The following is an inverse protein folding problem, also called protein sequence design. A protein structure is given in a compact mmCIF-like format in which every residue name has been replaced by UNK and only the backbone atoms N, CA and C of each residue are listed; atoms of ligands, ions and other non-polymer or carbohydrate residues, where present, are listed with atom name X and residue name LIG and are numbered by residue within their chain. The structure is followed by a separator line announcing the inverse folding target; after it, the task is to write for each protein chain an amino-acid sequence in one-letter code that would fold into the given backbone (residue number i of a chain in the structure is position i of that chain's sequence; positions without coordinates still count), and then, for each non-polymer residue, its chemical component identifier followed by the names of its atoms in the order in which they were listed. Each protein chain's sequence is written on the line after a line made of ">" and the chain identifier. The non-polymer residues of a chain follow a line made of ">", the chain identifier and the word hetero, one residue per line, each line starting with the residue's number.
data_IF_030803878961
#
_entry.id   IF_030803878961
#
_cell.length_a   1.000
_cell.length_b   1.000
_cell.length_c   1.000
_cell.angle_alpha   90.00
_cell.angle_beta   90.00
_cell.angle_gamma   90.00
#
_symmetry.space_group_name_H-M   'P 1'
#
loop_
_entity.id
_entity.type
_entity.pdbx_description
1 polymer ?
#
# COMPACT_ATOMS: atom_id res chain seq x y z
N UNK A 1 -12.73 20.02 100.83
CA UNK A 1 -13.58 21.42 100.63
C UNK A 1 -12.98 21.34 98.72
N UNK A 2 -13.58 21.17 98.17
CA UNK A 2 -13.75 22.40 97.10
C UNK A 2 -12.49 23.37 96.02
N UNK A 3 -12.14 23.23 95.36
CA UNK A 3 -13.31 23.87 94.24
C UNK A 3 -12.02 22.96 92.38
N UNK A 4 -12.58 23.17 92.17
CA UNK A 4 -12.30 22.79 90.40
C UNK A 4 -12.33 24.42 89.70
N UNK A 5 -11.04 24.41 88.75
CA UNK A 5 -11.41 25.20 87.48
C UNK A 5 -10.68 24.67 86.41
N UNK A 6 -11.81 24.72 85.89
CA UNK A 6 -11.22 24.02 83.99
C UNK A 6 -9.78 24.88 83.45
N UNK A 7 -9.13 25.08 82.82
CA UNK A 7 -8.63 25.45 81.88
C UNK A 7 -8.60 24.64 80.47
N UNK A 8 -9.45 25.16 79.17
CA UNK A 8 -9.95 24.94 78.11
C UNK A 8 -8.73 25.20 77.01
N UNK A 9 -7.79 24.40 76.63
CA UNK A 9 -6.81 25.24 75.97
C UNK A 9 -7.61 24.70 74.49
N UNK A 10 -7.90 25.56 73.84
CA UNK A 10 -8.33 26.01 72.58
C UNK A 10 -7.24 24.99 71.58
N UNK A 11 -6.93 24.39 71.21
CA UNK A 11 -6.32 23.60 70.17
C UNK A 11 -6.86 24.33 68.68
N UNK A 12 -6.48 25.08 67.99
CA UNK A 12 -6.32 25.52 66.29
C UNK A 12 -5.78 24.52 65.84
N UNK A 13 -7.14 23.98 65.26
CA UNK A 13 -6.68 22.92 64.45
C UNK A 13 -6.77 23.46 62.68
N UNK A 14 -5.29 23.68 62.15
CA UNK A 14 -5.14 24.12 60.73
C UNK A 14 -5.44 23.00 59.76
N UNK A 15 -6.77 23.21 59.17
CA UNK A 15 -7.10 22.63 57.76
C UNK A 15 -6.03 22.98 56.86
N UNK A 16 -5.06 21.95 56.08
CA UNK A 16 -4.71 22.02 54.95
C UNK A 16 -5.43 21.57 54.06
N UNK A 17 -5.73 22.72 53.62
CA UNK A 17 -6.77 22.41 51.88
C UNK A 17 -6.07 22.20 50.98
N UNK A 18 -5.71 21.07 50.70
CA UNK A 18 -5.13 20.11 49.53
C UNK A 18 -6.05 20.28 48.30
N UNK A 19 -5.63 21.56 47.27
CA UNK A 19 -6.16 21.85 45.74
C UNK A 19 -5.27 20.58 45.19
N UNK A 20 -5.85 19.82 45.12
CA UNK A 20 -5.57 18.14 44.52
C UNK A 20 -5.59 18.81 43.02
N UNK A 21 -4.39 19.61 41.92
CA UNK A 21 -4.56 20.05 40.66
C UNK A 21 -4.50 18.29 39.63
N UNK A 22 -6.00 18.29 39.44
CA UNK A 22 -6.65 17.00 38.25
C UNK A 22 -5.83 17.72 36.80
N UNK A 23 -5.02 17.37 36.59
CA UNK A 23 -4.13 17.41 34.98
C UNK A 23 -4.69 16.76 34.34
N UNK A 24 -6.04 17.06 33.68
CA UNK A 24 -6.56 15.98 32.92
C UNK A 24 -5.70 15.65 31.68
N UNK A 25 -4.79 14.96 31.49
CA UNK A 25 -4.35 14.26 30.05
C UNK A 25 -5.78 13.91 29.45
N UNK A 26 -6.19 15.14 28.61
CA UNK A 26 -6.64 15.06 27.53
C UNK A 26 -5.98 13.74 26.48
N UNK A 27 -5.84 12.83 26.68
CA UNK A 27 -5.59 11.84 25.29
C UNK A 27 -6.88 12.07 23.90
N UNK A 28 -5.96 12.87 23.48
CA UNK A 28 -6.70 12.75 21.70
C UNK A 28 -6.50 11.02 21.62
N UNK A 29 -7.98 11.00 21.71
CA UNK A 29 -8.09 9.60 20.76
C UNK A 29 -8.49 10.10 19.34
N UNK A 30 -7.54 9.80 18.56
CA UNK A 30 -8.12 10.15 16.87
C UNK A 30 -8.98 9.70 16.91
N UNK A 31 -9.89 9.90 16.94
CA UNK A 31 -11.17 8.99 16.11
C UNK A 31 -11.14 9.03 14.75
N UNK A 32 -11.25 7.66 14.34
CA UNK A 32 -11.14 7.12 13.09
C UNK A 32 -12.72 8.66 12.28
N UNK A 33 -12.10 8.89 10.99
CA UNK A 33 -13.18 9.48 10.30
C UNK A 33 -13.29 8.46 9.05
N UNK A 34 -14.38 7.90 8.66
CA UNK A 34 -14.59 7.06 7.80
C UNK A 34 -14.81 8.09 6.73
N UNK A 35 -16.08 9.02 6.47
CA UNK A 35 -16.06 10.30 5.74
C UNK A 35 -14.94 10.87 5.17
N UNK A 36 -14.23 11.41 5.57
CA UNK A 36 -13.08 12.17 5.91
C UNK A 36 -12.16 11.36 4.80
N UNK A 37 -12.21 9.65 5.18
CA UNK A 37 -11.20 8.93 4.60
C UNK A 37 -11.65 8.82 3.50
N UNK A 38 -12.72 8.41 3.08
CA UNK A 38 -13.62 7.69 1.86
C UNK A 38 -13.13 9.16 1.02
N UNK A 39 -13.53 10.20 1.19
CA UNK A 39 -12.98 12.03 0.11
C UNK A 39 -12.06 11.93 0.10
N UNK A 40 -11.03 11.71 0.86
CA UNK A 40 -9.46 11.30 0.46
C UNK A 40 -9.49 10.69 -0.96
N UNK A 41 -9.54 8.97 -0.39
CA UNK A 41 -9.47 8.10 -1.21
C UNK A 41 -10.28 8.44 -2.70
N UNK A 42 -11.41 8.90 -2.27
CA UNK A 42 -11.96 8.98 -3.99
C UNK A 42 -11.41 10.57 -4.73
N UNK A 43 -10.71 11.45 -3.97
CA UNK A 43 -9.60 12.55 -4.57
C UNK A 43 -8.82 11.67 -5.44
N UNK A 44 -8.00 11.12 -4.40
CA UNK A 44 -6.55 10.19 -5.11
C UNK A 44 -7.35 9.36 -6.51
N UNK A 45 -8.43 8.78 -6.56
CA UNK A 45 -8.44 7.72 -7.60
C UNK A 45 -9.12 8.68 -8.62
N UNK A 46 -10.07 9.85 -8.33
CA UNK A 46 -10.12 11.32 -9.52
C UNK A 46 -8.91 11.16 -10.34
N UNK A 47 -7.37 11.74 -9.38
CA UNK A 47 -6.74 12.25 -10.06
C UNK A 47 -6.23 11.19 -10.76
N UNK A 48 -5.96 10.11 -10.62
CA UNK A 48 -5.27 8.84 -11.47
C UNK A 48 -5.94 8.61 -12.57
N UNK A 49 -7.04 9.18 -12.76
CA UNK A 49 -8.13 8.67 -13.97
C UNK A 49 -7.87 9.58 -15.45
N UNK A 50 -7.92 8.55 -16.91
CA UNK A 50 -7.45 9.16 -18.08
C UNK A 50 -6.45 8.79 -18.27
N UNK A 51 -5.83 8.23 -18.23
CA UNK A 51 -4.25 7.51 -18.24
C UNK A 51 -4.01 7.33 -19.61
N UNK A 52 -5.06 6.26 -20.17
CA UNK A 52 -5.22 5.45 -21.26
C UNK A 52 -4.62 4.28 -21.12
N UNK A 53 -3.40 4.32 -21.46
CA UNK A 53 -2.18 3.12 -21.77
C UNK A 53 -0.87 3.42 -21.12
N UNK A 54 0.13 2.76 -21.13
CA UNK A 54 1.21 2.74 -20.31
C UNK A 54 2.38 1.26 -20.92
N UNK A 55 3.61 1.62 -21.28
CA UNK A 55 4.28 1.27 -21.59
C UNK A 55 5.42 1.12 -20.48
N UNK A 56 6.31 0.31 -19.47
CA UNK A 56 7.51 0.43 -18.92
C UNK A 56 8.48 -0.23 -18.98
N UNK A 57 9.88 -0.04 -18.82
CA UNK A 57 11.01 -0.67 -18.51
C UNK A 57 11.03 -0.92 -17.31
N UNK A 58 10.98 -2.26 -16.49
CA UNK A 58 11.45 -1.38 -15.20
C UNK A 58 12.67 -2.73 -14.81
N UNK A 59 13.66 -2.22 -13.64
CA UNK A 59 14.48 -3.13 -12.96
C UNK A 59 13.75 -3.76 -11.33
N UNK A 60 13.86 -4.97 -11.21
CA UNK A 60 13.73 -5.22 -9.85
C UNK A 60 14.99 -6.21 -9.15
N UNK A 61 15.50 -5.68 -8.29
CA UNK A 61 16.20 -5.60 -7.25
C UNK A 61 15.46 -6.30 -6.11
N UNK A 62 15.74 -7.73 -6.13
CA UNK A 62 15.33 -8.48 -4.78
C UNK A 62 16.43 -8.99 -4.21
N UNK A 63 16.39 -8.51 -2.22
CA UNK A 63 17.69 -9.08 -1.55
C UNK A 63 16.96 -9.61 -0.27
N UNK A 64 17.95 -10.97 -0.33
CA UNK A 64 17.58 -11.62 0.95
C UNK A 64 18.10 -11.35 2.34
N UNK A 65 17.98 -11.98 3.39
CA UNK A 65 18.29 -11.83 4.53
C UNK A 65 19.74 -11.36 5.01
N UNK A 66 20.44 -12.12 4.44
CA UNK A 66 21.87 -12.13 4.22
C UNK A 66 22.39 -10.88 3.34
N UNK A 67 22.03 -10.22 2.51
CA UNK A 67 22.41 -8.91 1.72
C UNK A 67 22.70 -9.51 0.21
N UNK A 68 22.18 -10.82 0.10
CA UNK A 68 22.68 -11.43 -1.46
C UNK A 68 21.49 -11.10 -2.07
N UNK A 69 21.92 -10.35 -3.82
CA UNK A 69 20.75 -9.47 -4.44
C UNK A 69 20.92 -10.78 -5.49
N UNK A 70 19.97 -10.81 -6.20
CA UNK A 70 19.27 -10.84 -7.88
C UNK A 70 18.64 -9.81 -8.53
N UNK A 71 19.23 -9.53 -9.92
CA UNK A 71 18.04 -8.38 -10.06
C UNK A 71 17.40 -9.27 -11.59
N UNK A 72 16.13 -8.34 -11.96
CA UNK A 72 15.64 -8.55 -12.82
C UNK A 72 15.36 -7.90 -13.63
N UNK A 73 15.06 -7.93 -15.00
CA UNK A 73 14.44 -6.76 -16.60
C UNK A 73 13.51 -7.61 -16.51
N UNK A 74 12.65 -6.31 -16.12
CA UNK A 74 10.86 -6.68 -17.10
C UNK A 74 10.43 -5.61 -17.72
N UNK A 75 9.37 -6.00 -18.70
CA UNK A 75 8.57 -4.82 -19.17
C UNK A 75 6.75 -4.93 -18.58
N UNK A 76 6.56 -3.79 -18.82
CA UNK A 76 5.01 -3.79 -18.35
C UNK A 76 4.14 -3.11 -19.20
N UNK A 77 3.18 -3.70 -19.50
CA UNK A 77 1.89 -3.01 -20.04
C UNK A 77 0.72 -2.87 -19.50
N UNK A 78 0.81 -1.45 -19.25
CA UNK A 78 -1.14 -1.17 -18.52
C UNK A 78 -1.95 -0.84 -19.50
N UNK A 79 -3.41 -0.70 -19.26
CA UNK A 79 -4.64 -0.02 -19.91
C UNK A 79 -5.40 0.10 -18.68
N UNK A 80 -5.97 1.25 -18.92
CA UNK A 80 -6.91 1.72 -18.08
C UNK A 80 -8.31 1.25 -18.52
N UNK A 81 -9.08 1.14 -17.72
CA UNK A 81 -10.60 0.08 -18.26
C UNK A 81 -11.70 1.37 -17.44
N UNK A 82 -12.52 1.96 -18.16
CA UNK A 82 -13.23 3.26 -17.56
C UNK A 82 -14.31 2.50 -16.26
N UNK A 83 -14.66 1.33 -17.08
CA UNK A 83 -16.14 0.51 -16.43
C UNK A 83 -15.42 -0.57 -15.34
N UNK A 84 -14.20 -0.96 -15.21
CA UNK A 84 -13.71 -1.96 -14.62
C UNK A 84 -12.30 -1.56 -13.95
N UNK A 85 -11.62 -2.58 -13.47
CA UNK A 85 -10.40 -2.02 -13.33
C UNK A 85 -9.86 -2.47 -14.07
N UNK A 86 -8.27 -1.89 -13.75
CA UNK A 86 -7.02 -1.89 -15.07
C UNK A 86 -6.52 -3.28 -15.33
N UNK A 87 -5.95 -3.09 -16.24
CA UNK A 87 -4.89 -4.68 -17.20
C UNK A 87 -3.67 -4.08 -17.37
N UNK A 88 -3.04 -5.43 -16.54
CA UNK A 88 -1.62 -5.09 -16.79
C UNK A 88 -1.04 -6.32 -16.69
N UNK A 89 0.28 -6.59 -17.61
CA UNK A 89 0.82 -7.39 -18.32
C UNK A 89 2.22 -7.30 -18.31
N UNK A 90 2.63 -8.20 -17.23
CA UNK A 90 4.31 -7.67 -16.84
C UNK A 90 5.06 -8.91 -17.49
N UNK A 91 5.95 -8.81 -18.41
CA UNK A 91 7.13 -10.00 -19.18
C UNK A 91 8.54 -9.82 -18.57
N UNK A 92 9.34 -10.72 -18.27
CA UNK A 92 10.58 -10.95 -17.63
C UNK A 92 11.32 -10.95 -19.04
N UNK A 93 12.51 -10.64 -19.05
CA UNK A 93 13.42 -10.13 -20.04
C UNK A 93 14.44 -10.61 -19.55
N UNK A 94 14.89 -10.82 -18.43
CA UNK A 94 16.44 -11.33 -17.18
C UNK A 94 15.93 -11.97 -15.96
N UNK A 95 16.71 -12.53 -15.68
CA UNK A 95 17.59 -13.47 -16.37
C UNK A 95 17.16 -14.79 -16.93
N UNK A 96 17.97 -15.47 -17.37
CA UNK A 96 17.73 -17.03 -18.31
C UNK A 96 16.24 -17.77 -17.30
N UNK A 97 16.35 -17.72 -16.51
CA UNK A 97 15.59 -18.84 -15.35
C UNK A 97 14.11 -18.13 -15.21
N UNK A 98 14.09 -16.84 -15.89
CA UNK A 98 12.76 -16.21 -15.76
C UNK A 98 12.22 -15.71 -16.85
N UNK A 99 13.16 -15.52 -17.78
CA UNK A 99 12.69 -14.82 -19.27
C UNK A 99 12.01 -16.06 -19.70
N UNK A 100 10.92 -14.50 -20.40
CA UNK A 100 9.53 -15.04 -21.36
C UNK A 100 8.35 -15.19 -20.50
N UNK A 101 8.98 -15.62 -18.72
CA UNK A 101 7.57 -15.67 -17.90
C UNK A 101 6.65 -14.63 -18.33
N UNK A 102 5.28 -14.26 -18.28
CA UNK A 102 4.66 -13.50 -18.31
C UNK A 102 3.14 -13.67 -17.09
N UNK A 103 3.29 -12.16 -16.42
CA UNK A 103 2.11 -12.41 -15.87
C UNK A 103 0.89 -11.23 -16.33
N UNK A 104 -0.45 -11.93 -16.41
CA UNK A 104 -1.27 -11.02 -16.65
C UNK A 104 -2.41 -10.75 -15.48
N UNK A 105 -2.48 -9.75 -15.30
CA UNK A 105 -3.78 -9.36 -14.42
C UNK A 105 -4.79 -8.78 -14.83
N UNK A 106 -6.25 -8.75 -14.68
CA UNK A 106 -7.39 -8.18 -14.86
C UNK A 106 -7.73 -7.81 -13.45
N UNK A 107 -7.53 -6.33 -13.16
CA UNK A 107 -8.37 -5.83 -12.05
C UNK A 107 -9.74 -5.75 -12.43
N UNK A 108 -10.65 -5.71 -10.82
CA UNK A 108 -12.32 -5.70 -11.38
C UNK A 108 -12.58 -4.52 -9.82
N UNK A 109 -13.36 -4.16 -10.35
CA UNK A 109 -14.03 -2.95 -9.00
C UNK A 109 -14.49 -3.91 -7.78
N UNK A 110 -15.37 -4.65 -8.28
CA UNK A 110 -16.52 -5.80 -7.65
C UNK A 110 -16.29 -6.96 -7.14
N UNK A 111 -15.14 -7.59 -8.15
CA UNK A 111 -14.79 -9.05 -8.08
C UNK A 111 -13.75 -9.08 -7.60
N UNK A 112 -13.12 -10.90 -7.40
CA UNK A 112 -11.60 -11.09 -7.31
C UNK A 112 -11.07 -10.50 -8.83
N UNK A 113 -10.15 -10.26 -8.61
CA UNK A 113 -9.22 -9.90 -9.89
C UNK A 113 -9.07 -11.15 -10.67
N UNK A 114 -8.63 -11.19 -12.08
CA UNK A 114 -8.34 -12.71 -12.54
C UNK A 114 -6.76 -12.17 -12.98
N UNK A 115 -5.94 -13.66 -12.44
CA UNK A 115 -4.41 -13.69 -12.58
C UNK A 115 -3.76 -14.82 -13.40
N UNK A 116 -3.17 -14.20 -14.07
CA UNK A 116 -2.69 -15.61 -14.74
C UNK A 116 -1.21 -15.41 -14.82
N UNK A 117 -0.45 -16.85 -14.75
CA UNK A 117 1.09 -16.77 -14.71
C UNK A 117 1.65 -17.72 -15.76
N UNK A 118 2.24 -17.33 -16.90
CA UNK A 118 2.57 -18.04 -17.90
C UNK A 118 4.13 -18.93 -17.23
N UNK A 119 4.32 -19.84 -17.38
CA UNK A 119 5.92 -20.36 -17.25
C UNK A 119 6.53 -20.98 -18.28
N UNK A 120 7.45 -20.67 -18.79
CA UNK A 120 7.84 -20.91 -19.94
C UNK A 120 8.51 -22.41 -19.85
N UNK A 121 9.15 -22.70 -18.93
CA UNK A 121 10.18 -23.99 -18.55
C UNK A 121 8.48 -24.93 -18.48
N UNK A 122 7.56 -24.82 -18.18
CA UNK A 122 6.59 -25.72 -17.86
C UNK A 122 5.54 -25.59 -19.19
N UNK A 123 5.51 -24.24 -19.99
CA UNK A 123 4.75 -24.17 -21.28
C UNK A 123 3.53 -24.20 -20.71
N UNK A 124 3.19 -23.38 -19.76
CA UNK A 124 1.53 -23.26 -18.98
C UNK A 124 1.54 -22.11 -18.59
N UNK A 125 0.05 -21.97 -18.66
CA UNK A 125 -0.29 -20.78 -18.05
C UNK A 125 -1.37 -21.49 -16.68
N UNK A 126 -0.91 -21.02 -15.94
CA UNK A 126 -1.24 -21.23 -14.36
C UNK A 126 -2.18 -19.91 -14.20
N UNK A 127 -3.42 -20.27 -13.65
CA UNK A 127 -4.46 -19.11 -12.75
C UNK A 127 -4.07 -18.89 -11.12
N UNK A 128 -3.74 -18.05 -11.23
CA UNK A 128 -3.38 -17.70 -9.69
C UNK A 128 -5.11 -17.31 -9.24
N UNK A 129 -5.19 -18.18 -7.90
CA UNK A 129 -6.50 -18.48 -7.31
C UNK A 129 -6.77 -17.01 -6.64
N UNK A 130 -8.25 -16.02 -6.15
CA UNK A 130 -8.25 -15.38 -5.31
C UNK A 130 -7.34 -15.67 -3.51
N UNK A 131 -7.60 -17.51 -3.00
CA UNK A 131 -7.01 -17.71 -2.07
C UNK A 131 -5.28 -17.85 -1.87
N UNK A 132 -4.79 -17.17 -3.42
CA UNK A 132 -3.40 -17.35 -3.26
C UNK A 132 -2.71 -15.88 -3.42
N UNK A 133 -3.49 -14.97 -3.74
CA UNK A 133 -3.52 -13.51 -4.13
C UNK A 133 -2.38 -13.02 -2.94
N UNK A 134 -2.13 -13.55 -1.92
CA UNK A 134 -1.47 -12.73 -0.84
C UNK A 134 0.23 -13.99 -0.97
N UNK A 135 0.48 -14.46 -1.53
CA UNK A 135 1.77 -15.29 -2.30
C UNK A 135 2.50 -14.36 -2.53
N UNK A 136 3.73 -14.50 -2.77
CA UNK A 136 5.13 -13.54 -3.02
C UNK A 136 4.43 -14.03 -4.61
N UNK A 137 5.07 -12.55 -5.38
CA UNK A 137 5.03 -12.67 -6.64
C UNK A 137 6.32 -12.84 -7.57
N UNK A 138 6.52 -14.28 -7.99
CA UNK A 138 7.82 -14.40 -8.56
C UNK A 138 9.16 -14.44 -7.43
N UNK A 139 8.88 -14.34 -6.05
CA UNK A 139 10.01 -14.60 -5.06
C UNK A 139 10.37 -13.44 -4.44
N UNK A 140 9.58 -12.46 -4.79
CA UNK A 140 9.68 -10.63 -4.49
C UNK A 140 9.07 -10.47 -3.05
N UNK A 141 9.31 -9.31 -2.46
CA UNK A 141 8.56 -9.37 -1.43
C UNK A 141 6.91 -8.20 -1.82
N UNK A 142 6.84 -8.31 -2.92
CA UNK A 142 5.56 -7.82 -3.39
C UNK A 142 4.58 -9.21 -3.30
N UNK A 143 3.16 -9.21 -3.16
CA UNK A 143 2.35 -10.11 -3.45
C UNK A 143 1.45 -10.06 -4.88
N UNK A 144 0.93 -11.13 -5.34
CA UNK A 144 0.20 -11.03 -6.33
C UNK A 144 -0.93 -9.80 -6.29
N UNK A 145 -1.94 -9.46 -4.97
CA UNK A 145 -2.30 -8.61 -4.86
C UNK A 145 -2.19 -7.14 -4.74
N UNK A 146 -0.39 -6.75 -4.27
CA UNK A 146 0.27 -5.57 -4.84
C UNK A 146 0.10 -5.26 -6.00
N UNK A 147 0.09 -5.96 -7.08
CA UNK A 147 -0.10 -5.67 -8.48
C UNK A 147 -1.31 -5.65 -8.96
N UNK A 148 -2.51 -5.15 -7.98
CA UNK A 148 -3.82 -5.18 -9.13
C UNK A 148 -4.04 -3.39 -8.55
N UNK A 149 -4.64 -2.96 -9.68
CA UNK A 149 -5.39 -1.43 -9.27
C UNK A 149 -5.45 -0.96 -8.49
N UNK A 150 -5.75 -0.23 -7.78
CA UNK A 150 -6.12 0.59 -6.67
C UNK A 150 -8.02 0.88 -7.23
N UNK A 151 -8.77 0.57 -6.00
CA UNK A 151 -10.74 0.54 -6.65
C UNK A 151 -10.92 0.46 -4.80
N UNK A 152 -12.14 1.34 -5.55
CA UNK A 152 -12.22 2.37 -4.16
C UNK A 152 -12.99 1.28 -3.21
N UNK A 153 -13.82 0.52 -4.11
CA UNK A 153 -14.89 -1.00 -3.31
C UNK A 153 -13.85 -2.02 -2.88
N UNK A 154 -13.31 -2.37 -3.14
CA UNK A 154 -11.92 -3.08 -2.40
C UNK A 154 -11.49 -2.73 -0.93
N UNK A 155 -11.92 -1.25 -0.52
CA UNK A 155 -11.43 -1.03 1.00
C UNK A 155 -12.74 -0.39 1.43
N UNK A 156 -12.41 -0.62 3.09
CA UNK A 156 -13.15 0.72 3.51
C UNK A 156 -11.59 2.01 4.56
N UNK A 157 -12.53 3.19 4.14
CA UNK A 157 -11.65 3.89 5.02
C UNK A 157 -11.58 4.45 6.10
N UNK A 158 -10.71 4.92 6.36
CA UNK A 158 -10.66 5.64 7.88
C UNK A 158 -9.75 7.08 7.85
N UNK A 159 -9.72 8.02 7.70
CA UNK A 159 -8.86 8.74 8.06
C UNK A 159 -8.17 9.15 9.59
N UNK A 160 -6.93 9.16 9.83
CA UNK A 160 -6.38 8.83 11.24
C UNK A 160 -5.86 10.07 12.04
N UNK A 161 -4.87 10.64 11.15
CA UNK A 161 -4.19 11.81 11.38
C UNK A 161 -3.42 12.65 9.92
N UNK A 162 -3.19 13.96 10.40
CA UNK A 162 -2.24 14.46 9.50
C UNK A 162 -0.84 14.24 9.79
N UNK A 163 0.41 14.22 8.93
CA UNK A 163 1.57 13.61 9.72
C UNK A 163 2.58 14.27 7.87
N UNK A 164 3.99 13.92 8.85
CA UNK A 164 4.73 14.35 7.84
C UNK A 164 5.75 12.92 6.66
N UNK A 165 6.45 13.26 5.50
CA UNK A 165 6.94 11.93 5.17
C UNK A 165 8.18 12.80 4.07
N UNK A 166 8.92 13.22 4.42
CA UNK A 166 10.56 13.12 3.71
C UNK A 166 9.88 14.90 3.93
N UNK A 167 9.63 15.36 4.75
CA UNK A 167 8.92 16.55 5.08
C UNK A 167 7.90 17.19 4.15
N UNK A 168 7.11 16.37 3.08
CA UNK A 168 5.92 16.72 2.75
C UNK A 168 4.88 16.40 3.53
N UNK A 169 3.30 17.35 3.91
CA UNK A 169 2.47 17.15 4.50
C UNK A 169 1.68 16.39 3.83
N UNK A 170 1.16 15.30 4.90
CA UNK A 170 0.43 13.78 4.09
C UNK A 170 -0.81 13.74 5.07
N UNK A 171 -2.06 13.30 4.77
CA UNK A 171 -3.32 12.31 5.01
C UNK A 171 -2.96 10.91 5.47
N UNK A 172 -2.87 10.64 6.33
CA UNK A 172 -2.72 9.36 6.86
C UNK A 172 -3.90 8.66 6.69
N UNK A 173 -4.29 7.52 6.12
CA UNK A 173 -5.29 6.62 5.72
C UNK A 173 -5.39 5.08 6.11
N UNK A 174 -6.07 4.79 6.96
CA UNK A 174 -6.07 3.23 7.07
C UNK A 174 -7.38 2.81 5.86
N UNK A 175 -6.59 1.40 5.52
CA UNK A 175 -7.51 1.00 4.56
C UNK A 175 -7.73 -0.08 4.80
N UNK A 176 -8.46 -1.03 5.14
CA UNK A 176 -9.18 -2.48 5.22
C UNK A 176 -10.01 -3.01 4.03
N UNK A 177 -9.31 -4.02 3.47
CA UNK A 177 -9.38 -4.73 2.92
C UNK A 177 -11.03 -5.35 2.59
N UNK A 178 -11.84 -5.71 1.91
CA UNK A 178 -13.22 -5.92 2.03
C UNK A 178 -12.59 -7.42 1.58
N UNK A 179 -11.63 -7.92 1.18
CA UNK A 179 -11.75 -9.35 0.04
C UNK A 179 -11.24 -9.99 1.55
N UNK A 180 -12.00 -11.34 2.00
CA UNK A 180 -11.79 -11.85 3.25
C UNK A 180 -10.47 -12.79 3.04
N UNK A 181 -9.79 -13.48 1.21
CA UNK A 181 -8.65 -13.78 1.02
C UNK A 181 -7.46 -12.82 1.55
N UNK A 182 -7.31 -11.44 1.34
CA UNK A 182 -6.84 -10.84 1.54
C UNK A 182 -5.75 -11.15 2.07
N UNK A 183 -4.60 -10.96 2.22
CA UNK A 183 -2.83 -11.10 3.10
C UNK A 183 -2.82 -10.41 4.05
N UNK A 184 -3.33 -9.22 3.87
CA UNK A 184 -3.49 -7.87 5.00
C UNK A 184 -5.09 -8.04 5.87
N UNK A 185 -4.53 -7.54 7.41
CA UNK A 185 -5.77 -7.12 8.08
C UNK A 185 -5.80 -5.82 7.67
N UNK A 186 -5.30 -4.91 7.75
CA UNK A 186 -5.26 -3.46 6.96
C UNK A 186 -4.59 -2.72 6.29
N UNK A 187 -3.87 -1.93 5.67
CA UNK A 187 -2.50 -0.91 5.32
C UNK A 187 -2.62 0.16 5.84
N UNK A 188 -1.72 1.17 6.56
CA UNK A 188 -1.46 2.57 6.36
C UNK A 188 -0.92 3.17 5.29
N UNK A 189 -1.48 4.13 4.80
CA UNK A 189 -1.12 5.07 3.67
C UNK A 189 -0.90 6.49 3.93
N UNK A 190 0.19 6.47 3.58
CA UNK A 190 0.43 8.00 3.69
C UNK A 190 0.57 8.69 2.19
N UNK A 191 -0.32 9.83 2.49
CA UNK A 191 -0.99 10.01 1.05
C UNK A 191 -0.38 11.45 1.00
N UNK A 192 0.26 12.25 0.05
CA UNK A 192 0.77 13.81 -0.14
C UNK A 192 -0.68 14.85 0.02
N UNK A 193 -0.78 15.95 0.37
CA UNK A 193 -1.84 16.50 0.81
C UNK A 193 -1.88 17.52 -0.43
N UNK A 194 -0.75 17.62 -1.52
CA UNK A 194 -0.88 18.60 -2.78
C UNK A 194 -1.74 17.40 -3.95
N UNK A 195 -0.75 16.42 -4.33
CA UNK A 195 -1.36 15.84 -5.32
C UNK A 195 -1.67 13.91 -4.68
N UNK A 196 -2.11 13.89 -4.04
CA UNK A 196 -2.98 12.60 -3.42
C UNK A 196 -1.91 11.53 -3.89
N UNK A 197 -0.52 11.71 -3.87
CA UNK A 197 0.26 10.58 -4.42
C UNK A 197 0.63 9.99 -3.11
N UNK A 198 0.66 8.55 -3.32
CA UNK A 198 1.39 7.46 -1.83
C UNK A 198 2.52 7.89 -1.70
N UNK A 199 3.34 8.36 -0.61
CA UNK A 199 4.36 8.19 -0.05
C UNK A 199 5.24 6.94 0.85
N UNK A 200 4.31 6.44 1.40
CA UNK A 200 4.54 5.05 2.41
C UNK A 200 2.89 4.24 2.34
N UNK A 201 3.24 2.79 2.09
CA UNK A 201 2.65 2.02 2.71
C UNK A 201 2.89 1.11 3.80
N UNK A 202 2.61 0.50 5.31
CA UNK A 202 2.36 -0.20 5.80
C UNK A 202 1.56 -1.49 5.81
N UNK A 203 1.47 -2.37 5.46
CA UNK A 203 1.14 -3.51 4.98
C UNK A 203 1.10 -4.31 7.09
N UNK A 204 -0.11 -4.83 7.57
CA UNK A 204 -0.73 -5.44 8.59
C UNK A 204 -1.35 -6.95 8.23
N UNK A 205 -0.14 -7.45 8.57
CA UNK A 205 -0.51 -9.51 8.49
C UNK A 205 -1.74 -9.71 8.85
N UNK A 206 -1.95 -11.12 8.67
CA UNK A 206 -3.66 -11.40 9.04
C UNK A 206 -3.12 -11.86 10.74
N UNK A 207 -2.55 -11.53 11.48
CA UNK A 207 -2.10 -11.57 12.84
C UNK A 207 -2.30 -10.03 13.81
N UNK A 208 -2.85 -8.98 12.82
CA UNK A 208 -2.43 -7.35 12.73
C UNK A 208 -1.16 -6.88 12.95
N UNK A 209 0.36 -7.97 12.77
CA UNK A 209 1.52 -7.28 13.22
C UNK A 209 1.82 -6.78 11.48
N UNK A 210 2.89 -5.73 11.78
CA UNK A 210 3.74 -4.81 10.96
C UNK A 210 4.36 -6.09 10.07
N UNK A 211 4.00 -6.33 8.29
CA UNK A 211 4.59 -7.07 7.99
C UNK A 211 5.63 -6.41 7.20
N UNK A 212 5.58 -5.73 6.08
CA UNK A 212 6.25 -4.69 5.07
C UNK A 212 6.06 -3.65 5.28
N UNK A 213 6.94 -2.57 4.62
CA UNK A 213 6.82 -1.15 4.25
C UNK A 213 7.03 -0.67 2.84
N UNK A 214 6.15 -0.61 2.35
CA UNK A 214 6.89 -0.07 0.40
C UNK A 214 6.72 1.50 0.65
N UNK A 215 7.53 1.71 -0.08
CA UNK A 215 8.43 3.23 -0.26
C UNK A 215 8.33 3.84 -1.47
N UNK A 216 7.48 4.93 -1.62
CA UNK A 216 7.73 5.42 -3.14
C UNK A 216 8.39 6.48 -3.21
N UNK A 217 9.38 6.76 -4.22
CA UNK A 217 10.38 7.98 -4.71
C UNK A 217 10.17 8.39 -5.74
N UNK A 218 11.62 9.35 -6.20
CA UNK A 218 11.57 9.42 -7.52
C UNK A 218 10.20 9.64 -8.68
N UNK A 219 9.01 10.58 -8.23
CA UNK A 219 7.88 11.05 -8.64
C UNK A 219 8.21 11.96 -10.30
N UNK A 220 7.86 11.63 -11.35
CA UNK A 220 8.22 12.39 -12.52
C UNK A 220 6.25 12.49 -12.78
N UNK A 221 6.24 13.72 -13.44
CA UNK A 221 4.79 14.00 -14.15
C UNK A 221 4.84 13.63 -15.56
N UNK A 222 3.87 13.27 -15.89
CA UNK A 222 3.69 12.45 -17.31
C UNK A 222 1.85 13.25 -17.67
N UNK A 223 2.42 13.23 -19.03
CA UNK A 223 0.97 14.58 -19.68
C UNK A 223 0.50 15.46 -19.14
N UNK A 224 1.06 16.17 -18.06
CA UNK A 224 1.21 17.44 -17.04
C UNK A 224 0.03 17.25 -16.35
N UNK A 225 -0.28 16.01 -15.71
CA UNK A 225 -1.50 15.50 -14.76
C UNK A 225 -0.44 14.24 -13.81
N UNK A 226 -0.46 13.32 -13.88
CA UNK A 226 -0.22 11.83 -13.86
C UNK A 226 1.09 11.81 -13.13
N UNK A 227 1.36 11.38 -11.50
CA UNK A 227 2.50 11.67 -10.84
C UNK A 227 2.80 9.63 -11.30
N UNK A 228 3.93 9.31 -11.24
CA UNK A 228 4.28 7.78 -11.41
C UNK A 228 5.77 7.65 -10.62
N UNK A 229 5.59 7.08 -9.52
CA UNK A 229 6.74 6.96 -8.37
C UNK A 229 7.51 6.03 -9.58
N UNK A 230 9.05 6.45 -9.50
CA UNK A 230 10.10 5.66 -10.58
C UNK A 230 10.95 4.74 -9.73
N UNK A 231 11.02 4.65 -8.28
CA UNK A 231 11.01 3.94 -7.09
C UNK A 231 10.32 3.75 -6.13
N UNK A 232 10.14 2.07 -6.17
CA UNK A 232 9.09 1.92 -5.07
C UNK A 232 10.36 0.52 -4.35
N UNK A 233 10.47 1.11 -3.18
CA UNK A 233 11.09 0.27 -2.23
C UNK A 233 10.60 -0.28 -1.13
N UNK A 234 10.21 -1.92 -1.49
CA UNK A 234 9.39 -3.25 -0.26
C UNK A 234 10.45 -3.30 0.92
N UNK A 235 9.77 -2.89 2.19
CA UNK A 235 11.03 -3.68 3.07
C UNK A 235 10.12 -4.54 3.93
N UNK A 236 10.23 -6.04 4.14
CA UNK A 236 9.49 -6.48 5.05
C UNK A 236 10.21 -6.96 6.02
N UNK A 237 10.08 -6.51 7.42
CA UNK A 237 10.00 -6.37 8.96
C UNK A 237 10.26 -8.05 9.31
N UNK A 238 9.62 -8.89 8.58
CA UNK A 238 9.38 -9.89 9.62
C UNK A 238 10.70 -10.93 8.77
N UNK A 239 10.76 -10.74 8.20
CA UNK A 239 11.96 -12.11 7.60
C UNK A 239 12.95 -11.20 6.88
N UNK A 240 13.12 -9.60 7.10
CA UNK A 240 14.11 -9.16 6.72
C UNK A 240 14.84 -8.78 5.14
N UNK A 241 14.19 -9.04 4.06
CA UNK A 241 14.13 -9.05 2.83
C UNK A 241 13.61 -7.87 2.61
N UNK A 242 13.96 -7.37 1.31
CA UNK A 242 13.44 -6.48 0.64
C UNK A 242 13.51 -6.42 -1.08
N UNK A 243 13.02 -5.64 -1.93
CA UNK A 243 12.89 -5.85 -3.37
C UNK A 243 12.49 -4.41 -3.93
N UNK A 244 13.06 -4.11 -4.36
CA UNK A 244 13.61 -2.36 -4.97
C UNK A 244 12.73 -2.70 -6.25
N UNK A 245 12.02 -1.86 -6.86
CA UNK A 245 11.27 -1.97 -8.51
C UNK A 245 12.21 -0.43 -8.87
N UNK A 246 12.37 -0.32 -10.27
CA UNK A 246 12.93 0.81 -10.64
C UNK A 246 12.81 1.12 -11.64
N UNK A 247 11.73 1.92 -12.16
CA UNK A 247 11.00 2.19 -13.61
C UNK A 247 12.55 3.10 -14.70
N UNK A 248 12.93 2.15 -15.27
CA UNK A 248 14.32 3.48 -16.50
C UNK A 248 13.39 3.78 -17.11
N UNK A 249 12.07 3.53 -17.75
CA UNK A 249 11.09 3.95 -19.13
C UNK A 249 10.22 3.84 -18.39
N UNK A 250 9.65 5.00 -19.36
CA UNK A 250 7.89 5.09 -18.91
C UNK A 250 7.05 5.61 -20.11
N UNK A 251 6.60 5.32 -21.46
CA UNK A 251 5.69 5.96 -21.67
C UNK A 251 4.53 5.45 -21.98
N UNK A 252 3.59 6.81 -21.91
CA UNK A 252 2.15 6.91 -22.02
C UNK A 252 1.49 7.32 -23.47
N UNK A 253 -0.06 6.37 -23.73
CA UNK A 253 -0.72 6.80 -24.70
C UNK A 253 0.63 6.24 -26.33
N UNK A 254 0.72 4.58 -25.81
CA UNK A 254 1.21 4.14 -26.99
C UNK A 254 0.50 2.75 -27.53
N UNK A 255 -0.69 3.39 -27.38
CA UNK A 255 -1.88 2.61 -28.47
C UNK A 255 -1.84 1.31 -28.02
N UNK A 256 -1.76 0.69 -26.75
CA UNK A 256 -2.14 -0.60 -26.29
C UNK A 256 -3.32 -0.52 -26.30
N UNK A 257 -3.97 -2.03 -26.90
CA UNK A 257 -5.54 -2.34 -26.79
C UNK A 257 -6.13 -3.22 -25.91
N UNK A 258 -7.16 -3.83 -26.22
CA UNK A 258 -7.64 -4.83 -24.65
C UNK A 258 -7.61 -6.33 -25.25
N UNK A 259 -7.00 -6.54 -26.86
CA UNK A 259 -6.58 -7.40 -27.34
C UNK A 259 -4.86 -7.75 -26.60
N UNK A 260 -4.23 -6.71 -26.23
CA UNK A 260 -2.93 -7.41 -26.08
C UNK A 260 -2.78 -7.56 -24.22
N UNK A 261 -3.90 -7.60 -23.78
CA UNK A 261 -4.03 -8.07 -22.55
C UNK A 261 -4.96 -9.69 -22.19
N UNK A 262 -4.82 -10.23 -23.59
CA UNK A 262 -5.79 -11.33 -23.59
C UNK A 262 -4.97 -12.74 -22.88
N UNK A 263 -5.35 -13.76 -21.99
CA UNK A 263 -5.13 -14.60 -21.74
C UNK A 263 -4.08 -15.67 -22.56
N UNK A 264 -4.59 -15.98 -24.03
CA UNK A 264 -4.14 -16.55 -25.44
C UNK A 264 -3.06 -16.05 -25.57
N UNK A 265 -2.61 -14.74 -25.49
CA UNK A 265 -1.96 -14.16 -26.09
C UNK A 265 -0.57 -14.40 -24.98
N UNK A 266 -0.45 -15.04 -23.88
CA UNK A 266 0.63 -14.88 -22.84
C UNK A 266 1.72 -15.53 -23.45
N UNK A 267 1.66 -17.11 -24.14
CA UNK A 267 2.47 -17.72 -24.24
C UNK A 267 3.15 -16.97 -25.45
N UNK A 268 2.93 -16.30 -26.20
CA UNK A 268 3.56 -15.39 -27.10
C UNK A 268 4.08 -14.23 -26.94
N UNK A 269 3.87 -14.05 -25.36
CA UNK A 269 4.34 -12.71 -24.85
C UNK A 269 5.99 -12.83 -24.72
N UNK A 270 5.90 -11.50 -25.24
CA UNK A 270 7.92 -11.68 -25.77
C UNK A 270 8.55 -10.49 -25.77
#
# INVERSE_FOLDING_TARGET
>A
MLNLNNVISSRRVKVFAAVALATSLLSNIAVADETKGLKIAEQRKKLDLGWGDSVATMEMLLKNAQGESSTRLMRLKSLEVEDDGDKGLTIFDEPRDVKGTAFLNHSHITKSDDQWLYLPALKRVKRISSRNKSGPFMGSEFAYEDLSSFELEKYTFNYLEDSKVNGLDTFVLEQIPTDKNSGYTKQKVWLDQEHYRPLKVEFYDRKGSLLKTLSFQDYKQYLNQYWRAHTMAMQNHQTGKSTVLTTTELAFQTGLKDKDFQKNTLKRAK
#
